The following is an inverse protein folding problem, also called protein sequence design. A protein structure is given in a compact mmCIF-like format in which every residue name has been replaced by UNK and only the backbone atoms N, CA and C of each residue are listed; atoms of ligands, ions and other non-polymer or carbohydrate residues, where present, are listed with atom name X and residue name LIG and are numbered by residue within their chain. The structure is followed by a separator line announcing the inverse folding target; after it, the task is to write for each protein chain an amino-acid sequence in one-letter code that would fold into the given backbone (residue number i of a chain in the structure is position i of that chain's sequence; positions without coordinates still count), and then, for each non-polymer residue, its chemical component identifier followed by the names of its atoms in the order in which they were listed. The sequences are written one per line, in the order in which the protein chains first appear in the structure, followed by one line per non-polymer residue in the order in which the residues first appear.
data_IF_171204945370
#
_entry.id   IF_171204945370
#
_cell.length_a   1.000
_cell.length_b   1.000
_cell.length_c   1.000
_cell.angle_alpha   90.00
_cell.angle_beta   90.00
_cell.angle_gamma   90.00
#
_symmetry.space_group_name_H-M   'P 1'
#
loop_
_entity.id
_entity.type
_entity.pdbx_description
1 polymer ?
#
# COMPACT_ATOMS: atom_id res chain seq x y z
N UNK A 1 -16.01 -7.31 16.65
CA UNK A 1 -16.09 -6.10 18.10
C UNK A 1 -16.83 -6.50 18.80
N UNK A 2 -16.85 -6.38 20.15
CA UNK A 2 -17.37 -6.70 21.37
C UNK A 2 -18.46 -5.62 21.11
N UNK A 3 -18.71 -4.54 20.98
CA UNK A 3 -18.81 -3.16 21.20
C UNK A 3 -20.42 -2.88 20.23
N UNK A 4 -20.88 -2.06 20.56
CA UNK A 4 -22.20 -1.83 20.36
C UNK A 4 -22.20 -0.44 20.19
N UNK A 5 -21.39 0.93 20.62
CA UNK A 5 -21.11 1.98 20.45
C UNK A 5 -20.18 2.73 19.39
N UNK A 6 -20.53 3.53 19.12
CA UNK A 6 -19.82 4.46 18.12
C UNK A 6 -18.16 4.61 18.37
N UNK A 7 -18.70 5.22 19.70
CA UNK A 7 -17.20 5.64 20.15
C UNK A 7 -16.32 4.05 20.96
N UNK A 8 -16.69 3.41 21.08
CA UNK A 8 -16.25 1.91 21.11
C UNK A 8 -15.69 1.72 20.30
N UNK A 9 -16.50 1.47 18.72
CA UNK A 9 -15.68 1.15 17.53
C UNK A 9 -14.82 1.90 17.02
N UNK A 10 -14.81 3.29 17.20
CA UNK A 10 -13.90 3.88 16.81
C UNK A 10 -12.30 3.91 17.49
N UNK A 11 -12.19 3.62 18.85
CA UNK A 11 -11.34 3.71 19.63
C UNK A 11 -10.72 1.96 19.45
N UNK A 12 -11.29 0.89 19.43
CA UNK A 12 -10.86 -0.03 18.33
C UNK A 12 -10.30 -0.31 17.36
N UNK A 13 -10.67 0.36 16.45
CA UNK A 13 -10.24 1.05 15.23
C UNK A 13 -8.16 1.84 15.43
N UNK A 14 -8.96 2.64 15.92
CA UNK A 14 -7.31 3.61 16.39
C UNK A 14 -6.59 2.64 16.86
N UNK A 15 -6.77 1.28 17.81
CA UNK A 15 -6.02 0.95 18.36
C UNK A 15 -5.11 -0.41 17.36
N UNK A 16 -6.75 -0.76 16.47
CA UNK A 16 -5.92 -1.41 15.36
C UNK A 16 -4.72 -0.78 14.00
N UNK A 17 -5.45 0.31 13.95
CA UNK A 17 -4.32 1.43 13.22
C UNK A 17 -3.06 1.38 13.53
N UNK A 18 -3.44 1.90 14.83
CA UNK A 18 -1.79 2.00 15.11
C UNK A 18 -0.65 0.79 15.69
N UNK A 19 -1.20 -0.76 15.66
CA UNK A 19 -1.09 -1.40 15.39
C UNK A 19 -0.61 -1.96 14.19
N UNK A 20 -1.19 -1.97 13.91
CA UNK A 20 -0.78 -2.15 12.16
C UNK A 20 0.12 -1.11 11.51
N UNK A 21 -0.06 0.24 12.08
CA UNK A 21 1.71 1.51 11.35
C UNK A 21 2.74 0.96 12.31
N UNK A 22 2.70 0.26 13.37
CA UNK A 22 4.10 -0.36 14.25
C UNK A 22 4.68 -1.96 13.44
N UNK A 23 3.74 -2.66 12.69
CA UNK A 23 4.10 -3.38 11.94
C UNK A 23 4.40 -3.26 10.54
N UNK A 24 3.72 -2.56 10.14
CA UNK A 24 4.29 -2.33 8.67
C UNK A 24 5.11 -1.80 8.12
N UNK A 25 6.10 -0.85 9.21
CA UNK A 25 7.61 -0.28 9.11
C UNK A 25 8.81 -1.44 9.42
N UNK A 26 8.66 -2.07 10.46
CA UNK A 26 9.50 -3.41 10.88
C UNK A 26 9.61 -4.03 10.16
N UNK A 27 8.29 -4.71 9.56
CA UNK A 27 8.82 -6.30 8.51
C UNK A 27 9.71 -6.12 7.40
N UNK A 28 9.42 -4.91 6.64
CA UNK A 28 10.26 -4.68 5.58
C UNK A 28 11.72 -4.65 5.71
N UNK A 29 11.53 -3.57 7.10
CA UNK A 29 13.16 -3.22 6.97
C UNK A 29 14.29 -4.51 7.97
N UNK A 30 13.34 -5.24 8.53
CA UNK A 30 13.82 -6.86 9.20
C UNK A 30 14.65 -7.66 8.23
N UNK A 31 13.28 -7.36 6.87
CA UNK A 31 13.74 -8.11 5.77
C UNK A 31 15.24 -8.06 4.72
N UNK A 32 15.14 -6.62 4.56
CA UNK A 32 15.74 -5.66 3.92
C UNK A 32 17.14 -6.16 4.77
N UNK A 33 17.23 -5.84 5.97
CA UNK A 33 18.89 -6.05 7.31
C UNK A 33 19.12 -7.42 6.93
N UNK A 34 17.97 -8.20 7.46
CA UNK A 34 18.46 -9.69 7.33
C UNK A 34 19.26 -10.07 5.49
N UNK A 35 18.62 -9.53 4.55
CA UNK A 35 19.27 -9.98 3.41
C UNK A 35 20.41 -9.09 2.96
N UNK A 36 20.77 -7.86 3.71
CA UNK A 36 22.14 -7.50 3.76
C UNK A 36 23.14 -7.85 4.75
N UNK A 37 22.96 -8.39 5.72
CA UNK A 37 23.47 -9.06 6.57
C UNK A 37 24.33 -10.46 6.07
N UNK A 38 23.67 -11.09 4.72
CA UNK A 38 23.81 -12.28 4.50
C UNK A 38 24.43 -11.92 3.14
N UNK A 39 24.51 -10.25 2.60
CA UNK A 39 24.97 -10.39 1.65
C UNK A 39 24.42 -10.67 0.49
N UNK A 40 22.61 -10.32 0.37
CA UNK A 40 21.94 -10.66 -0.80
C UNK A 40 20.97 -10.16 -0.53
N UNK A 41 21.33 -8.44 -0.78
CA UNK A 41 20.54 -6.88 -1.13
C UNK A 41 19.67 -7.05 -1.92
N UNK A 42 20.53 -7.92 -3.46
CA UNK A 42 19.96 -8.11 -4.43
C UNK A 42 18.68 -9.50 -4.20
N UNK A 43 18.85 -9.74 -3.47
CA UNK A 43 17.16 -10.54 -3.31
C UNK A 43 16.32 -9.98 -2.71
N UNK A 44 16.41 -9.30 -1.96
CA UNK A 44 15.40 -8.39 -1.26
C UNK A 44 13.84 -8.02 -1.88
N UNK A 45 14.00 -7.42 -3.21
CA UNK A 45 13.07 -7.47 -4.23
C UNK A 45 11.96 -8.97 -4.44
N UNK A 46 12.90 -9.52 -4.59
CA UNK A 46 12.03 -10.91 -5.10
C UNK A 46 11.29 -11.79 -3.35
N UNK A 47 12.16 -11.29 -2.61
CA UNK A 47 10.95 -12.03 -1.42
C UNK A 47 10.29 -11.04 -0.85
N UNK A 48 10.49 -9.64 -0.51
CA UNK A 48 9.33 -8.35 -0.80
C UNK A 48 8.39 -8.58 -1.33
N UNK A 49 8.49 -9.48 -2.62
CA UNK A 49 7.43 -9.84 -3.90
C UNK A 49 6.63 -10.80 -2.85
N UNK A 50 7.21 -12.15 -2.82
CA UNK A 50 6.65 -13.32 -2.28
C UNK A 50 5.86 -12.67 -0.84
N UNK A 51 6.23 -12.09 -0.01
CA UNK A 51 5.54 -11.47 1.25
C UNK A 51 4.36 -10.80 0.99
N UNK A 52 4.48 -9.51 -0.11
CA UNK A 52 3.16 -9.26 -0.26
C UNK A 52 2.30 -10.12 -1.31
N UNK A 53 3.04 -11.32 -1.85
CA UNK A 53 1.92 -12.44 -2.87
C UNK A 53 0.71 -12.89 -1.53
N UNK A 54 1.88 -13.61 -0.63
CA UNK A 54 1.73 -14.64 0.37
C UNK A 54 0.54 -13.09 1.52
N UNK A 55 0.91 -12.27 1.63
CA UNK A 55 -0.64 -11.37 2.20
C UNK A 55 -1.58 -11.13 1.42
N UNK A 56 -1.38 -10.94 -0.24
CA UNK A 56 -2.82 -10.64 -1.05
C UNK A 56 -3.09 -11.99 -0.83
N UNK A 57 -2.92 -13.27 -1.01
CA UNK A 57 -3.39 -14.51 -0.98
C UNK A 57 -3.95 -14.81 0.21
N UNK A 58 -3.65 -14.48 1.63
CA UNK A 58 -3.94 -14.52 2.63
C UNK A 58 -5.46 -13.75 2.84
N UNK A 59 -5.31 -12.30 2.24
CA UNK A 59 -6.65 -11.55 2.14
C UNK A 59 -7.29 -11.78 1.36
N UNK A 60 -7.50 -12.76 0.29
CA UNK A 60 -8.33 -12.71 -0.74
C UNK A 60 -8.59 -14.36 -0.11
N UNK A 61 -8.24 -15.16 1.04
CA UNK A 61 -8.81 -16.15 1.14
C UNK A 61 -10.20 -15.82 2.75
N UNK A 62 -9.27 -14.74 3.41
CA UNK A 62 -10.11 -14.16 4.56
C UNK A 62 -11.41 -13.32 3.70
N UNK A 63 -11.26 -12.51 2.63
CA UNK A 63 -12.43 -12.80 1.78
C UNK A 63 -13.44 -13.57 1.53
N UNK A 64 -13.27 -14.67 1.39
CA UNK A 64 -14.61 -15.72 0.82
C UNK A 64 -14.77 -16.04 2.21
N UNK A 65 -13.76 -16.71 3.42
CA UNK A 65 -14.16 -17.28 4.42
C UNK A 65 -14.97 -16.33 5.56
N UNK A 66 -14.48 -14.96 5.28
CA UNK A 66 -15.27 -13.84 5.95
C UNK A 66 -16.59 -13.43 4.95
N UNK A 67 -16.97 -13.65 3.80
CA UNK A 67 -18.27 -13.87 3.48
C UNK A 67 -19.27 -15.03 3.99
N UNK A 68 -18.53 -15.96 4.23
CA UNK A 68 -19.17 -17.22 4.37
C UNK A 68 -19.86 -17.01 5.92
N UNK A 69 -18.77 -16.63 6.57
CA UNK A 69 -19.27 -16.19 8.00
C UNK A 69 -19.87 -15.27 8.45
N UNK A 70 -19.93 -14.18 7.94
CA UNK A 70 -21.19 -12.99 7.58
C UNK A 70 -22.54 -13.44 7.51
N UNK A 71 -22.69 -14.79 6.71
CA UNK A 71 -23.84 -15.17 6.32
C UNK A 71 -24.85 -15.39 7.44
N UNK A 72 -23.83 -16.32 8.59
CA UNK A 72 -24.29 -16.88 9.29
C UNK A 72 -24.52 -15.48 10.97
N UNK A 73 -23.72 -14.39 10.66
CA UNK A 73 -23.43 -13.36 11.75
C UNK A 73 -22.25 -12.23 11.04
N UNK A 74 -23.02 -10.87 11.80
CA UNK A 74 -22.31 -9.98 10.68
C UNK A 74 -20.67 -10.19 12.02
N UNK A 75 -21.04 -10.53 12.96
CA UNK A 75 -19.77 -9.97 14.30
C UNK A 75 -18.99 -11.76 13.92
N UNK A 76 -18.94 -12.96 13.32
CA UNK A 76 -18.29 -14.01 13.07
C UNK A 76 -17.17 -13.82 13.03
N UNK A 77 -17.01 -12.83 11.66
CA UNK A 77 -15.10 -12.27 10.92
C UNK A 77 -14.56 -11.74 11.50
N UNK A 78 -15.15 -10.97 12.64
CA UNK A 78 -14.32 -10.55 13.39
C UNK A 78 -13.65 -10.75 14.53
N UNK A 79 -14.44 -12.15 14.87
CA UNK A 79 -13.81 -13.31 16.32
C UNK A 79 -13.02 -13.83 15.50
N UNK A 80 -13.16 -14.44 13.81
CA UNK A 80 -12.48 -15.45 13.26
C UNK A 80 -10.75 -14.27 13.10
N UNK A 81 -11.19 -13.34 12.93
CA UNK A 81 -10.15 -12.38 12.53
C UNK A 81 -8.92 -12.09 14.11
N UNK A 82 -10.23 -11.70 15.34
CA UNK A 82 -9.42 -12.07 16.09
C UNK A 82 -7.99 -12.88 16.81
N UNK A 83 -8.74 -14.67 16.34
CA UNK A 83 -8.17 -15.77 16.74
C UNK A 83 -6.98 -16.10 15.57
N UNK A 84 -7.00 -15.25 14.71
CA UNK A 84 -5.63 -15.72 13.84
C UNK A 84 -4.46 -14.56 14.26
N UNK A 85 -5.03 -13.19 14.44
CA UNK A 85 -4.31 -12.43 15.37
C UNK A 85 -3.66 -12.33 16.12
N UNK A 86 -3.78 -13.58 16.85
CA UNK A 86 -3.27 -14.58 17.95
C UNK A 86 -2.04 -15.18 17.97
N UNK A 87 -2.33 -15.85 16.63
CA UNK A 87 -1.65 -17.03 16.20
C UNK A 87 -0.13 -15.63 15.58
N UNK A 88 -0.43 -14.81 15.20
CA UNK A 88 1.05 -13.89 15.13
C UNK A 88 1.93 -13.45 15.96
N UNK A 89 1.79 -13.85 17.46
CA UNK A 89 2.59 -13.13 18.67
C UNK A 89 3.08 -14.58 18.74
N UNK A 90 3.02 -15.85 18.44
CA UNK A 90 4.39 -16.84 18.72
C UNK A 90 5.44 -16.70 17.24
N UNK A 91 4.87 -16.55 16.52
CA UNK A 91 5.23 -15.98 15.23
C UNK A 91 6.51 -14.79 15.02
N UNK A 92 5.79 -13.73 15.67
CA UNK A 92 6.98 -12.81 16.40
C UNK A 92 8.03 -13.15 17.11
N UNK A 93 7.50 -13.80 17.91
CA UNK A 93 8.92 -14.26 18.85
C UNK A 93 9.59 -15.52 18.47
N UNK A 94 9.33 -15.84 17.36
CA UNK A 94 10.21 -16.53 16.40
C UNK A 94 11.34 -15.79 15.72
N UNK A 95 10.90 -14.84 14.92
CA UNK A 95 11.78 -13.39 14.42
C UNK A 95 13.62 -13.33 15.07
N UNK A 96 14.76 -13.64 14.37
CA UNK A 96 15.91 -12.95 14.83
C UNK A 96 15.67 -11.48 14.65
N UNK A 97 16.01 -10.44 15.61
CA UNK A 97 16.22 -9.10 14.57
C UNK A 97 17.95 -9.19 14.55
N UNK A 98 18.64 -8.35 13.89
CA UNK A 98 19.64 -8.16 13.43
C UNK A 98 20.39 -7.21 14.34
N UNK A 99 21.66 -7.60 14.23
CA UNK A 99 22.31 -7.04 15.44
C UNK A 99 22.67 -5.11 15.27
N UNK A 100 21.30 -4.29 15.64
CA UNK A 100 21.82 -2.50 15.17
C UNK A 100 22.73 -2.39 16.13
N UNK A 101 24.19 -1.33 15.89
CA UNK A 101 25.01 -1.41 16.18
C UNK A 101 24.72 0.21 17.72
N UNK A 102 23.38 0.41 17.13
CA UNK A 102 23.09 1.93 18.33
C UNK A 102 22.15 1.78 19.47
N UNK A 103 22.42 1.49 20.62
CA UNK A 103 21.63 2.40 22.07
C UNK A 103 20.92 3.57 21.58
N UNK A 104 19.78 3.75 21.01
CA UNK A 104 18.84 4.90 21.06
C UNK A 104 18.94 5.27 22.22
N UNK A 105 19.34 6.66 22.66
CA UNK A 105 19.45 7.19 23.52
C UNK A 105 18.28 8.25 24.45
N UNK A 106 17.34 8.42 23.26
CA UNK A 106 16.50 9.05 23.32
C UNK A 106 15.49 9.15 22.01
N UNK A 107 14.48 8.13 22.17
CA UNK A 107 13.41 7.38 20.78
C UNK A 107 13.18 9.02 20.38
N UNK A 108 12.36 9.79 20.90
CA UNK A 108 11.54 10.97 19.89
C UNK A 108 12.56 11.51 19.53
N UNK A 109 13.46 12.06 20.41
CA UNK A 109 14.46 12.96 19.22
C UNK A 109 15.22 12.34 18.19
N UNK A 110 15.59 11.24 18.42
CA UNK A 110 15.93 9.95 16.81
C UNK A 110 14.91 10.06 15.83
N UNK A 111 13.62 10.15 16.58
CA UNK A 111 12.85 9.82 15.16
C UNK A 111 12.36 10.79 14.88
N UNK A 112 12.14 12.48 15.46
CA UNK A 112 12.24 13.64 14.54
C UNK A 112 13.51 14.25 14.28
N UNK A 113 14.49 13.36 14.25
CA UNK A 113 15.91 13.63 13.60
C UNK A 113 15.83 12.53 11.82
N UNK A 114 15.33 11.69 12.28
CA UNK A 114 15.00 10.91 11.22
C UNK A 114 13.87 11.04 9.97
N UNK A 115 12.77 11.89 10.49
CA UNK A 115 11.59 12.67 10.34
C UNK A 115 12.23 14.24 9.36
N UNK A 116 13.50 14.56 9.87
CA UNK A 116 13.87 15.83 9.51
C UNK A 116 14.87 15.35 8.25
N UNK A 117 15.37 14.38 8.33
CA UNK A 117 16.76 13.77 7.45
C UNK A 117 16.31 13.25 6.23
N UNK A 118 14.88 12.80 6.35
CA UNK A 118 14.18 11.84 5.72
C UNK A 118 13.27 12.58 4.39
N UNK A 119 12.60 13.74 5.28
CA UNK A 119 11.71 14.46 4.70
C UNK A 119 12.42 15.77 3.67
N UNK A 120 13.17 16.77 4.42
CA UNK A 120 14.19 18.12 4.44
C UNK A 120 15.72 17.96 4.03
N UNK A 121 16.37 16.80 4.68
CA UNK A 121 17.84 16.94 4.82
C UNK A 121 18.04 16.24 2.97
N UNK A 122 17.75 14.77 2.83
CA UNK A 122 17.65 14.23 1.93
C UNK A 122 16.93 14.25 0.91
N UNK A 123 17.05 15.46 0.17
CA UNK A 123 15.65 15.72 -1.37
C UNK A 123 15.83 14.02 -1.79
N UNK A 124 16.60 13.34 -2.22
CA UNK A 124 16.41 12.31 -3.03
C UNK A 124 15.74 11.35 -2.42
N UNK A 125 15.55 11.26 -1.13
CA UNK A 125 14.61 9.77 -0.57
C UNK A 125 13.63 10.47 -0.12
N UNK A 126 13.01 11.75 -0.10
CA UNK A 126 12.33 12.79 0.40
C UNK A 126 11.15 12.64 -1.23
N UNK A 127 12.19 12.68 -2.41
CA UNK A 127 11.40 12.44 -3.63
C UNK A 127 10.74 11.13 -3.89
N UNK A 128 11.35 9.75 -3.53
CA UNK A 128 11.35 8.72 -3.61
C UNK A 128 9.73 8.27 -2.34
N UNK A 129 10.01 8.80 -1.19
CA UNK A 129 9.08 8.71 -0.27
C UNK A 129 7.50 9.66 -0.63
N UNK A 130 7.82 10.57 -1.24
CA UNK A 130 6.39 11.33 -1.71
C UNK A 130 5.90 10.56 -2.88
N UNK A 131 6.82 10.18 -4.19
CA UNK A 131 6.33 9.58 -4.87
C UNK A 131 5.18 8.35 -4.63
N UNK A 132 6.14 7.67 -4.00
CA UNK A 132 5.72 6.47 -2.98
C UNK A 132 4.29 6.80 -2.48
N UNK A 133 4.50 7.56 -1.79
CA UNK A 133 3.05 7.89 -0.87
C UNK A 133 2.03 8.43 -2.02
N UNK A 134 2.43 8.93 -2.97
CA UNK A 134 0.69 9.34 -3.94
C UNK A 134 0.62 7.99 -4.85
N UNK A 135 1.38 7.14 -5.16
CA UNK A 135 1.24 5.96 -5.66
C UNK A 135 0.54 4.94 -5.18
N UNK A 136 0.78 5.07 -3.52
CA UNK A 136 0.28 3.87 -2.30
C UNK A 136 -1.14 4.71 -1.96
N UNK A 137 -1.32 6.23 -1.92
CA UNK A 137 -2.42 6.73 -1.83
C UNK A 137 -3.72 6.54 -2.87
N UNK A 138 -2.69 6.58 -4.06
CA UNK A 138 -4.08 6.65 -5.38
C UNK A 138 -4.22 4.99 -5.34
N UNK A 139 -3.75 3.76 -5.13
CA UNK A 139 -3.69 2.76 -5.13
C UNK A 139 -4.65 2.09 -3.88
N UNK A 140 -4.88 3.00 -2.84
CA UNK A 140 -5.44 2.83 -1.85
C UNK A 140 -7.25 3.41 -1.90
N UNK A 141 -7.48 4.73 -2.55
CA UNK A 141 -8.13 5.49 -3.06
C UNK A 141 -8.90 4.39 -3.99
N UNK A 142 -8.53 3.65 -5.44
CA UNK A 142 -9.33 2.74 -6.29
C UNK A 142 -9.35 1.43 -5.50
N UNK A 143 -8.74 0.78 -4.38
CA UNK A 143 -9.62 0.08 -3.43
C UNK A 143 -10.49 0.12 -2.96
N UNK A 144 -11.19 1.47 -2.82
CA UNK A 144 -12.67 1.63 -1.78
C UNK A 144 -13.29 2.10 -3.38
N UNK A 145 -12.92 2.67 -4.25
CA UNK A 145 -13.82 2.99 -5.70
C UNK A 145 -14.46 1.63 -6.06
N UNK A 146 -13.84 0.64 -5.99
CA UNK A 146 -14.39 -0.59 -6.63
C UNK A 146 -15.67 -1.37 -5.95
N UNK A 147 -16.21 -0.74 -4.59
CA UNK A 147 -17.62 -0.96 -4.73
C UNK A 147 -18.63 0.22 -5.08
N UNK A 148 -18.04 1.45 -5.18
CA UNK A 148 -19.20 2.52 -5.91
C UNK A 148 -18.99 1.79 -7.32
N UNK A 149 -18.17 1.17 -8.13
CA UNK A 149 -17.99 0.95 -9.31
C UNK A 149 -19.05 -0.02 -9.50
N UNK A 150 -18.78 -1.10 -8.55
CA UNK A 150 -19.65 -2.46 -8.84
C UNK A 150 -21.04 -2.28 -8.60
N UNK A 151 -21.28 -1.39 -7.42
CA UNK A 151 -22.93 -0.51 -7.48
C UNK A 151 -23.23 0.34 -8.67
N UNK A 152 -22.23 0.84 -9.21
CA UNK A 152 -23.21 1.87 -10.61
C UNK A 152 -23.07 0.66 -11.78
N UNK A 153 -22.62 -0.65 -11.58
CA UNK A 153 -22.81 -1.57 -12.51
C UNK A 153 -23.99 -2.32 -12.40
N UNK A 154 -24.36 -2.03 -10.98
CA UNK A 154 -25.81 -2.60 -10.70
C UNK A 154 -24.97 -4.31 -10.45
N UNK A 155 -24.32 -5.43 -10.27
CA UNK A 155 -23.10 -5.78 -9.62
C UNK A 155 -24.38 -6.62 -8.51
N UNK A 156 -24.47 -8.02 -8.57
CA UNK A 156 -24.94 -8.29 -7.39
C UNK A 156 -24.21 -8.31 -6.30
N UNK A 157 -24.13 -8.73 -5.39
CA UNK A 157 -23.89 -8.08 -3.86
C UNK A 157 -22.56 -9.51 -3.66
N UNK A 158 -23.48 -10.61 -3.77
CA UNK A 158 -22.77 -12.06 -4.33
C UNK A 158 -21.63 -11.98 -4.83
N UNK A 159 -21.23 -11.17 -5.97
CA UNK A 159 -20.47 -10.91 -6.88
C UNK A 159 -18.97 -10.09 -6.01
N UNK A 160 -18.79 -9.29 -5.14
CA UNK A 160 -18.26 -8.14 -4.44
C UNK A 160 -16.95 -9.18 -3.98
N UNK A 161 -17.44 -10.52 -3.44
CA UNK A 161 -16.40 -10.77 -2.39
C UNK A 161 -15.52 -11.44 -3.75
N UNK A 162 -15.86 -12.00 -4.58
CA UNK A 162 -15.33 -12.99 -5.70
C UNK A 162 -14.13 -12.10 -6.75
N UNK A 163 -14.96 -10.54 -6.89
CA UNK A 163 -14.39 -9.94 -7.91
C UNK A 163 -13.01 -9.32 -6.77
N UNK A 164 -13.19 -8.87 -5.52
CA UNK A 164 -12.32 -8.73 -4.63
C UNK A 164 -11.53 -9.53 -4.37
N UNK A 165 -11.57 -10.71 -4.27
CA UNK A 165 -10.96 -11.86 -4.40
C UNK A 165 -9.66 -12.30 -5.46
N UNK A 166 -10.04 -11.85 -7.02
CA UNK A 166 -9.67 -11.75 -8.13
C UNK A 166 -8.54 -11.04 -8.40
N UNK A 167 -8.96 -9.94 -7.68
CA UNK A 167 -8.06 -8.86 -7.88
C UNK A 167 -7.40 -8.49 -7.05
N UNK A 168 -7.41 -8.81 -5.60
CA UNK A 168 -6.09 -9.45 -4.54
C UNK A 168 -5.28 -10.36 -4.91
N UNK A 169 -5.65 -11.49 -5.67
CA UNK A 169 -5.01 -12.42 -6.30
C UNK A 169 -4.06 -12.12 -7.47
N UNK A 170 -4.79 -11.04 -8.80
CA UNK A 170 -3.75 -10.21 -9.40
C UNK A 170 -2.32 -9.56 -8.60
N UNK A 171 -2.88 -8.87 -7.80
CA UNK A 171 -1.78 -8.07 -6.98
C UNK A 171 -0.85 -8.94 -6.35
N UNK A 172 -1.37 -10.34 -5.96
CA UNK A 172 -0.45 -11.26 -5.39
C UNK A 172 0.43 -11.78 -6.42
N UNK A 173 0.18 -12.18 -7.80
CA UNK A 173 0.77 -12.83 -9.00
C UNK A 173 1.82 -11.72 -9.52
N UNK A 174 1.72 -10.46 -9.60
CA UNK A 174 2.19 -9.30 -10.02
C UNK A 174 3.68 -8.83 -9.26
N UNK A 175 3.02 -9.09 -7.92
CA UNK A 175 4.24 -8.85 -6.77
C UNK A 175 5.23 -10.34 -6.97
N UNK A 176 5.10 -11.00 -7.47
CA UNK A 176 6.21 -12.33 -7.88
C UNK A 176 7.05 -12.02 -8.97
N UNK A 177 6.55 -11.20 -9.63
CA UNK A 177 6.87 -10.93 -10.98
C UNK A 177 7.80 -9.40 -10.57
N UNK A 178 7.65 -8.69 -9.57
CA UNK A 178 7.92 -7.38 -9.40
C UNK A 178 9.80 -7.20 -9.67
N UNK A 179 10.49 -8.20 -8.98
CA UNK A 179 11.67 -8.11 -9.22
C UNK A 179 12.38 -8.18 -10.86
N UNK A 180 11.94 -9.31 -11.75
CA UNK A 180 12.36 -9.50 -13.02
C UNK A 180 11.46 -8.26 -13.54
N UNK A 181 10.54 -7.20 -13.76
CA UNK A 181 10.15 -6.19 -14.21
C UNK A 181 10.96 -5.08 -14.01
N UNK A 182 11.08 -4.83 -12.85
CA UNK A 182 12.25 -4.02 -12.44
C UNK A 182 13.56 -4.21 -12.65
N UNK A 183 14.58 -5.28 -12.71
CA UNK A 183 15.26 -5.28 -13.40
C UNK A 183 15.32 -5.07 -14.76
N UNK A 184 14.03 -5.33 -15.80
CA UNK A 184 14.50 -5.17 -16.92
C UNK A 184 14.17 -3.64 -17.43
N UNK A 185 13.40 -3.24 -17.23
CA UNK A 185 12.67 -1.82 -17.21
C UNK A 185 13.67 -0.88 -16.46
N UNK A 186 14.26 -0.97 -15.23
CA UNK A 186 14.85 -0.40 -14.73
C UNK A 186 14.28 1.08 -13.83
N UNK A 187 14.61 1.52 -12.64
CA UNK A 187 13.95 2.20 -12.32
C UNK A 187 12.75 3.51 -12.95
N UNK A 188 13.74 4.52 -13.28
CA UNK A 188 13.32 5.50 -14.35
C UNK A 188 11.82 5.13 -15.26
N UNK A 189 12.13 3.86 -15.75
CA UNK A 189 11.27 3.58 -16.54
C UNK A 189 10.29 2.78 -16.09
N UNK A 190 10.18 2.07 -14.85
CA UNK A 190 9.35 1.52 -13.51
C UNK A 190 8.20 2.74 -13.20
N UNK A 191 9.31 3.71 -12.51
CA UNK A 191 8.35 4.66 -12.17
C UNK A 191 7.23 5.31 -13.61
N UNK A 192 7.71 5.64 -14.25
CA UNK A 192 6.82 6.04 -15.36
C UNK A 192 6.29 5.15 -15.51
N UNK A 193 5.83 3.89 -15.45
CA UNK A 193 4.78 2.94 -16.22
C UNK A 193 4.25 3.20 -14.96
N UNK A 194 4.56 2.52 -13.75
CA UNK A 194 3.73 2.69 -12.58
C UNK A 194 2.60 4.26 -12.59
N UNK A 195 3.24 5.03 -13.03
CA UNK A 195 2.16 6.64 -13.08
C UNK A 195 1.05 6.29 -13.70
N UNK A 196 1.95 6.10 -15.16
CA UNK A 196 0.77 5.75 -16.49
C UNK A 196 -0.28 5.08 -16.34
N UNK A 197 0.19 4.11 -16.01
CA UNK A 197 -1.03 2.90 -15.84
C UNK A 197 -1.81 2.72 -14.36
N UNK A 198 -1.30 3.48 -13.49
CA UNK A 198 -2.32 4.06 -12.65
C UNK A 198 -3.13 5.17 -12.88
N UNK A 199 -2.39 6.12 -13.27
CA UNK A 199 -3.20 7.36 -14.05
C UNK A 199 -4.57 7.00 -15.01
N UNK A 200 -3.48 6.34 -15.77
CA UNK A 200 -4.62 5.60 -16.80
C UNK A 200 -5.82 4.57 -16.61
N UNK A 201 -5.41 3.54 -15.91
CA UNK A 201 -6.76 3.00 -14.87
C UNK A 201 -8.07 3.97 -14.49
N UNK A 202 -7.73 5.08 -13.69
CA UNK A 202 -8.64 6.16 -13.60
C UNK A 202 -9.21 6.84 -14.71
N UNK A 203 -8.90 6.98 -15.56
CA UNK A 203 -8.86 7.90 -16.90
C UNK A 203 -9.72 6.43 -17.43
N UNK A 204 -9.00 5.30 -17.94
CA UNK A 204 -9.95 4.37 -18.41
C UNK A 204 -11.46 4.03 -18.38
N UNK A 205 -11.21 4.14 -16.89
CA UNK A 205 -12.49 3.38 -15.86
C UNK A 205 -13.80 4.40 -15.90
N UNK A 206 -13.07 5.49 -16.23
CA UNK A 206 -13.97 6.57 -15.83
C UNK A 206 -14.93 6.90 -17.38
N UNK A 207 -14.32 6.72 -18.51
CA UNK A 207 -15.02 6.88 -19.95
C UNK A 207 -15.48 5.39 -20.32
N UNK A 208 -15.44 4.06 -18.98
CA UNK A 208 -15.51 2.69 -19.73
C UNK A 208 -16.41 2.03 -18.52
N UNK A 209 -17.50 2.82 -17.77
CA UNK A 209 -18.22 2.45 -16.85
C UNK A 209 -19.11 1.09 -17.46
N UNK A 210 -18.59 -0.01 -17.23
CA UNK A 210 -19.17 -1.17 -18.09
C UNK A 210 -18.54 -2.35 -17.43
N UNK A 211 -19.00 -3.47 -17.70
CA UNK A 211 -18.74 -4.88 -17.61
C UNK A 211 -17.17 -4.99 -18.11
N UNK A 212 -17.03 -4.67 -19.28
CA UNK A 212 -15.67 -4.61 -19.91
C UNK A 212 -14.18 -3.73 -19.74
N UNK A 213 -15.72 -2.93 -19.01
CA UNK A 213 -13.98 -1.39 -17.98
C UNK A 213 -13.79 -2.10 -16.71
N UNK A 214 -14.05 -3.65 -15.76
CA UNK A 214 -13.29 -4.32 -14.88
C UNK A 214 -12.32 -4.84 -15.56
N UNK A 215 -12.34 -5.29 -16.89
CA UNK A 215 -10.81 -5.64 -17.19
C UNK A 215 -9.85 -4.54 -16.99
N UNK A 216 -9.86 -3.03 -17.02
CA UNK A 216 -8.83 -1.96 -16.85
C UNK A 216 -8.51 -2.27 -15.37
N UNK A 217 -9.77 -2.75 -14.83
CA UNK A 217 -9.11 -2.87 -13.34
C UNK A 217 -8.25 -4.06 -12.61
N UNK A 218 -7.85 -4.73 -13.76
CA UNK A 218 -6.97 -5.93 -13.64
C UNK A 218 -5.59 -5.43 -14.25
N UNK A 219 -5.52 -4.63 -14.84
CA UNK A 219 -4.48 -4.38 -15.53
C UNK A 219 -3.58 -3.13 -14.35
N UNK A 220 -4.88 -2.20 -13.88
CA UNK A 220 -4.55 -0.90 -12.81
C UNK A 220 -4.00 -2.35 -11.45
N UNK A 221 -4.94 -3.26 -11.37
CA UNK A 221 -4.22 -4.33 -9.83
C UNK A 221 -2.52 -4.40 -10.59
N UNK A 222 -2.66 -5.21 -11.79
CA UNK A 222 -1.08 -5.75 -11.97
C UNK A 222 -0.07 -4.27 -11.60
N UNK A 223 -0.38 -3.45 -11.91
CA UNK A 223 0.82 -2.54 -11.55
C UNK A 223 0.39 -2.09 -9.96
N UNK A 224 -0.29 -2.01 -8.91
CA UNK A 224 -0.57 -2.01 -7.96
C UNK A 224 0.53 -2.48 -7.34
N UNK A 225 0.38 -4.14 -8.09
CA UNK A 225 1.08 -5.56 -7.30
C UNK A 225 2.72 -5.60 -7.33
N UNK A 226 2.96 -5.15 -8.81
CA UNK A 226 4.67 -3.81 -8.60
C UNK A 226 4.59 -2.99 -8.24
N UNK A 227 3.97 -2.19 -7.73
CA UNK A 227 4.29 -0.50 -7.03
C UNK A 227 4.76 -0.61 -5.82
N UNK A 228 3.80 -1.73 -4.86
CA UNK A 228 4.97 -1.87 -3.32
C UNK A 228 5.81 -2.20 -2.80
N UNK A 229 6.09 -3.59 -4.00
CA UNK A 229 7.45 -4.15 -3.53
C UNK A 229 8.72 -3.44 -4.12
N UNK A 230 8.58 -2.77 -5.36
CA UNK A 230 9.35 -2.07 -5.57
C UNK A 230 9.52 -0.68 -5.37
N UNK A 231 8.70 0.15 -5.07
CA UNK A 231 8.72 1.43 -3.97
C UNK A 231 9.35 1.27 -2.99
N UNK A 232 8.91 0.51 -1.98
CA UNK A 232 9.52 -0.03 -0.86
C UNK A 232 11.17 -0.12 -0.83
N UNK A 233 11.75 -1.18 -2.03
CA UNK A 233 13.18 -1.58 -2.41
C UNK A 233 13.96 -0.13 -2.66
N UNK A 234 13.09 0.60 -3.48
CA UNK A 234 14.05 2.03 -3.88
C UNK A 234 14.56 2.86 -2.11
N UNK A 235 13.15 3.00 -1.24
CA UNK A 235 13.34 4.12 -0.37
C UNK A 235 14.65 3.19 0.45
N UNK A 236 14.37 1.74 0.86
CA UNK A 236 14.93 1.11 1.44
C UNK A 236 16.75 0.44 0.83
N UNK A 237 16.77 0.93 0.01
CA UNK A 237 18.61 1.41 -0.65
C UNK A 237 19.20 2.72 -0.76
N UNK A 238 18.40 3.60 -0.16
CA UNK A 238 18.42 4.71 0.13
C UNK A 238 19.00 5.34 1.51
N UNK A 239 18.33 3.83 2.44
CA UNK A 239 18.39 4.35 3.62
C UNK A 239 18.98 3.88 4.42
N UNK A 240 19.87 4.34 5.56
CA UNK A 240 20.67 3.31 6.30
C UNK A 240 19.97 2.27 7.82
N UNK A 241 20.59 1.13 8.04
CA UNK A 241 19.63 0.24 8.90
C UNK A 241 18.54 0.54 10.21
N UNK A 242 19.59 1.50 10.24
CA UNK A 242 19.13 2.19 12.18
C UNK A 242 17.73 3.02 11.23
N UNK A 243 17.58 3.74 10.70
CA UNK A 243 16.90 4.29 9.87
C UNK A 243 15.03 3.60 9.21
N UNK A 244 15.53 2.73 8.58
CA UNK A 244 14.37 1.80 7.73
C UNK A 244 13.18 1.47 7.93
N UNK A 245 13.19 0.89 9.49
CA UNK A 245 11.96 1.36 10.32
C UNK A 245 10.98 2.25 10.05
N UNK A 246 11.88 2.97 11.06
CA UNK A 246 11.44 4.72 10.94
C UNK A 246 10.42 5.38 9.75
N UNK A 247 11.71 5.16 8.75
CA UNK A 247 11.44 5.84 7.62
C UNK A 247 9.85 5.17 6.48
N UNK A 248 10.43 3.65 6.40
CA UNK A 248 8.62 3.00 6.02
C UNK A 248 7.38 3.17 6.62
N UNK A 249 7.95 3.64 7.88
CA UNK A 249 6.31 3.90 9.07
C UNK A 249 6.07 5.40 8.61
N UNK A 250 7.01 6.20 8.08
CA UNK A 250 6.70 8.09 8.02
C UNK A 250 6.23 7.56 6.45
N UNK A 251 6.72 6.96 5.42
CA UNK A 251 6.05 6.61 4.04
C UNK A 251 4.63 5.91 4.29
N UNK A 252 4.45 5.18 5.39
CA UNK A 252 3.06 4.81 5.13
C UNK A 252 1.80 5.31 5.80
N UNK A 253 2.67 6.56 6.78
CA UNK A 253 1.72 7.03 7.42
C UNK A 253 1.23 8.59 6.40
N UNK A 254 2.67 8.73 5.46
CA UNK A 254 2.32 10.08 4.11
C UNK A 254 1.06 9.06 3.24
N UNK A 255 1.21 8.09 2.99
CA UNK A 255 0.43 7.34 2.05
C UNK A 255 -1.47 7.50 3.06
N UNK A 256 -1.38 7.22 4.35
CA UNK A 256 -2.42 7.32 4.94
C UNK A 256 -3.45 8.74 5.07
N UNK A 257 -2.01 9.38 5.37
CA UNK A 257 -2.42 10.83 4.96
C UNK A 257 -3.06 11.24 4.02
N UNK A 258 -2.66 11.35 3.27
CA UNK A 258 -2.92 11.35 1.86
C UNK A 258 -4.40 11.49 1.41
N UNK A 259 -4.64 9.64 1.82
CA UNK A 259 -5.90 9.17 1.36
C UNK A 259 -7.15 9.85 2.54
N UNK A 260 -6.28 9.59 3.55
CA UNK A 260 -7.63 10.83 4.52
C UNK A 260 -7.91 11.96 4.22
N UNK A 261 -7.10 12.73 3.36
CA UNK A 261 -6.94 13.66 3.04
C UNK A 261 -8.10 13.97 1.66
N UNK A 262 -7.80 12.93 0.34
CA UNK A 262 -8.60 12.98 -0.07
C UNK A 262 -9.76 12.12 -0.54
N UNK A 263 -9.83 11.23 -0.22
CA UNK A 263 -10.62 10.48 -0.06
C UNK A 263 -12.27 10.93 0.65
N UNK A 264 -12.13 11.43 1.13
CA UNK A 264 -13.84 12.43 1.79
C UNK A 264 -14.05 13.43 0.28
N UNK A 265 -13.11 14.17 -0.14
CA UNK A 265 -13.36 14.89 -0.99
C UNK A 265 -13.50 14.19 -2.80
N UNK A 266 -13.39 13.12 -2.82
CA UNK A 266 -13.55 12.54 -3.88
C UNK A 266 -15.19 11.68 -3.88
N UNK A 267 -14.98 10.90 -2.14
CA UNK A 267 -16.40 10.74 -2.12
C UNK A 267 -17.58 11.38 -2.43
N UNK A 268 -17.42 12.78 -1.98
CA UNK A 268 -18.23 14.31 -1.89
C UNK A 268 -18.71 14.21 -3.78
N UNK A 269 -17.62 14.61 -4.56
CA UNK A 269 -17.28 14.59 -5.66
C UNK A 269 -18.35 13.21 -6.31
N UNK A 270 -18.42 11.94 -5.70
CA UNK A 270 -19.35 11.54 -6.59
C UNK A 270 -20.34 11.62 -6.28
N UNK A 271 -20.98 11.42 -4.80
CA UNK A 271 -22.08 11.95 -4.49
C UNK A 271 -22.76 13.38 -4.91
N UNK A 272 -22.25 14.48 -5.21
CA UNK A 272 -22.91 15.81 -5.97
C UNK A 272 -22.82 15.71 -6.92
N UNK A 273 -21.45 14.73 -8.22
CA UNK A 273 -21.89 15.00 -9.08
C UNK A 273 -21.85 13.18 -10.36
N UNK A 274 -20.64 13.00 -10.28
CA UNK A 274 -20.69 11.52 -10.88
C UNK A 274 -19.57 11.07 -10.43
N UNK A 275 -19.55 9.92 -10.57
CA UNK A 275 -18.60 8.65 -10.26
C UNK A 275 -17.17 8.62 -11.21
N UNK A 276 -17.76 9.02 -12.20
CA UNK A 276 -17.23 9.49 -13.91
C UNK A 276 -16.29 10.89 -13.53
N UNK A 277 -16.70 11.73 -12.92
CA UNK A 277 -16.48 12.96 -12.06
C UNK A 277 -14.86 12.90 -11.54
N UNK A 278 -15.56 11.77 -10.05
CA UNK A 278 -14.88 11.55 -9.13
C UNK A 278 -13.41 10.76 -9.83
N UNK A 279 -13.62 9.95 -10.61
CA UNK A 279 -12.32 9.21 -11.19
C UNK A 279 -11.42 9.83 -11.75
N UNK A 280 -11.92 11.36 -12.85
CA UNK A 280 -11.14 12.14 -13.40
C UNK A 280 -10.54 13.12 -12.77
N UNK A 281 -10.92 13.50 -11.59
CA UNK A 281 -10.45 14.49 -10.50
C UNK A 281 -9.44 13.49 -9.71
N UNK A 282 -9.78 12.13 -9.72
CA UNK A 282 -8.74 11.50 -8.62
C UNK A 282 -7.56 11.41 -9.71
N UNK A 283 -7.59 11.07 -10.90
CA UNK A 283 -6.93 11.02 -11.90
C UNK A 283 -5.64 12.56 -12.10
N UNK A 284 -6.48 13.53 -11.74
CA UNK A 284 -5.32 14.88 -12.15
C UNK A 284 -4.51 15.12 -10.95
N UNK A 285 -5.52 14.47 -9.37
CA UNK A 285 -5.23 14.66 -8.53
C UNK A 285 -3.28 13.59 -8.14
N UNK A 286 -3.58 12.88 -8.61
CA UNK A 286 -2.15 11.49 -9.10
C UNK A 286 -1.42 12.69 -9.56
N UNK A 287 -1.76 12.86 -11.06
CA UNK A 287 -0.49 12.68 -12.22
C UNK A 287 0.19 14.61 -12.02
N UNK A 288 -0.23 15.11 -11.28
CA UNK A 288 0.09 16.48 -11.27
C UNK A 288 1.87 16.00 -10.29
N UNK A 289 1.24 15.84 -8.44
CA UNK A 289 2.09 15.57 -7.84
C UNK A 289 2.76 14.79 -8.05
N UNK A 290 2.62 13.50 -8.55
CA UNK A 290 3.47 12.40 -9.03
C UNK A 290 4.37 12.50 -10.36
N UNK A 291 3.86 13.11 -11.72
CA UNK A 291 4.95 13.67 -12.28
C UNK A 291 5.98 14.46 -11.77
N UNK A 292 5.51 15.23 -10.67
CA UNK A 292 6.73 16.06 -10.57
C UNK A 292 7.45 15.70 -9.58
N UNK A 293 6.70 15.05 -8.74
CA UNK A 293 8.05 14.16 -8.01
C UNK A 293 8.87 12.77 -8.08
N UNK A 294 8.65 12.61 -9.52
CA UNK A 294 8.91 11.60 -10.37
C UNK A 294 9.78 12.33 -11.14
N UNK A 295 9.58 13.24 -11.83
CA UNK A 295 10.58 14.15 -12.39
C UNK A 295 11.82 14.64 -11.85
N UNK A 296 11.69 15.29 -10.51
CA UNK A 296 12.24 15.58 -9.35
C UNK A 296 13.59 14.31 -8.84
N UNK A 297 13.00 13.50 -8.66
CA UNK A 297 14.08 12.07 -8.50
C UNK A 297 14.77 11.64 -9.60
N UNK A 298 14.66 11.85 -10.76
CA UNK A 298 15.21 11.84 -11.93
C UNK A 298 16.24 12.98 -12.59
N UNK A 299 16.10 14.29 -12.10
CA UNK A 299 17.24 14.96 -12.40
C UNK A 299 18.16 15.10 -11.82
N UNK A 300 19.34 15.10 -12.59
CA UNK A 300 20.39 15.02 -12.12
C UNK A 300 21.02 16.24 -11.54
N UNK A 301 21.58 16.24 -10.15
CA UNK A 301 21.86 17.37 -9.76
C UNK A 301 23.15 17.97 -10.80
N UNK A 302 23.15 19.41 -11.16
CA UNK A 302 23.89 19.52 -11.95
C UNK A 302 24.56 20.49 -10.18
N UNK A 303 25.11 19.88 -10.15
CA UNK A 303 26.56 20.60 -9.45
C UNK A 303 27.56 21.13 -9.87
#
# INVERSE_FOLDING_TARGET
SFTSTFTAFLFAEILLGTGQTLVNGADSALLYDTTAQYKKENLYLRYEGRITMIGNFAEALAGIFGGLLATYSLRLPFYAQAVIAFTGIPAAFMLKEVNRSNKIQNPVNEIVRIIRYSLVTNKQLCYNIMYSGIIGAATLTMAWFVQPVLMYLKTPVSWYGVIWTVLNLTVGFAALWSDRVDNYFGPRKMGILILVFIVGGYVSLAFNLTYAGLAILFVFYIFRGFATPILKGYINQMTFSDMRATVLSIRNFIIRLMFAAIAPFIGWLNDMYSLQVALLVSAGIILLPGGIFLGLQFRKETS
#
